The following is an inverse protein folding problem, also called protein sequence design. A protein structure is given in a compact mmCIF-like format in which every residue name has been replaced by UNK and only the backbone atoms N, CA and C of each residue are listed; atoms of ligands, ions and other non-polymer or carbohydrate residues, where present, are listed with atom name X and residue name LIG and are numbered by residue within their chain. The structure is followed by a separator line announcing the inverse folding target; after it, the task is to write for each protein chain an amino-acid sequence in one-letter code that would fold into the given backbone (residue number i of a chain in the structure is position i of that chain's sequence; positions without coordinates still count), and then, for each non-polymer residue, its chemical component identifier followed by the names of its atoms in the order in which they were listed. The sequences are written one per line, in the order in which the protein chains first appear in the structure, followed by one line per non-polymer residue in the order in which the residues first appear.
data_IF_489522208806
#
_entry.id   IF_489522208806
#
_cell.length_a   1.000
_cell.length_b   1.000
_cell.length_c   1.000
_cell.angle_alpha   90.00
_cell.angle_beta   90.00
_cell.angle_gamma   90.00
#
_symmetry.space_group_name_H-M   'P 1'
#
loop_
_entity.id
_entity.type
_entity.pdbx_description
1 polymer ?
#
# COMPACT_ATOMS: atom_id res chain seq x y z
N UNK A 1 -11.41 2.95 -15.00
CA UNK A 1 -12.18 2.74 -14.27
C UNK A 1 -13.21 3.54 -13.61
N UNK A 2 -13.40 5.12 -13.94
CA UNK A 2 -14.99 5.82 -13.55
C UNK A 2 -16.31 4.66 -14.43
N UNK A 3 -15.97 4.16 -15.20
CA UNK A 3 -17.12 2.89 -15.53
C UNK A 3 -17.43 1.72 -14.95
N UNK A 4 -16.19 0.86 -13.72
CA UNK A 4 -16.69 0.09 -12.74
C UNK A 4 -16.84 0.60 -11.23
N UNK A 5 -16.49 1.38 -10.83
CA UNK A 5 -16.29 2.68 -9.83
C UNK A 5 -16.97 3.88 -10.10
N UNK A 6 -17.98 4.33 -10.36
CA UNK A 6 -18.11 5.87 -10.08
C UNK A 6 -18.33 6.37 -9.05
N UNK A 7 -17.71 7.53 -8.84
CA UNK A 7 -17.37 8.55 -8.13
C UNK A 7 -16.16 8.08 -7.03
N UNK A 8 -15.87 7.37 -7.48
CA UNK A 8 -14.74 6.50 -6.32
C UNK A 8 -13.10 7.15 -6.91
N UNK A 9 -12.94 8.10 -5.74
CA UNK A 9 -11.35 7.81 -5.76
C UNK A 9 -10.59 6.97 -6.07
N UNK A 10 -9.15 7.29 -6.91
CA UNK A 10 -8.01 6.10 -7.26
C UNK A 10 -7.03 7.03 -7.75
N UNK A 11 -6.08 5.86 -6.91
CA UNK A 11 -4.62 6.44 -7.38
C UNK A 11 -3.99 5.03 -7.73
N UNK A 12 -2.69 5.26 -8.97
CA UNK A 12 -1.93 4.05 -9.26
C UNK A 12 -0.89 4.19 -9.53
N UNK A 13 0.24 3.08 -9.29
CA UNK A 13 1.59 3.15 -9.64
C UNK A 13 1.97 3.03 -11.15
N UNK A 14 0.74 3.04 -11.74
CA UNK A 14 0.74 2.03 -13.40
C UNK A 14 1.88 2.98 -14.08
N UNK A 15 1.83 4.42 -13.74
CA UNK A 15 2.76 5.28 -14.88
C UNK A 15 4.55 5.48 -14.40
N UNK A 16 4.57 4.51 -12.94
CA UNK A 16 5.81 4.58 -12.26
C UNK A 16 6.26 3.76 -12.61
N UNK A 17 5.76 2.37 -12.87
CA UNK A 17 6.28 1.03 -12.54
C UNK A 17 5.97 -0.27 -14.48
N UNK A 18 7.10 -0.51 -14.78
CA UNK A 18 6.80 -1.15 -16.37
C UNK A 18 5.58 -2.22 -15.75
N UNK A 19 5.23 -2.54 -14.88
CA UNK A 19 4.53 -3.57 -14.22
C UNK A 19 3.39 -3.28 -14.10
N UNK A 20 2.82 -2.15 -13.48
CA UNK A 20 1.39 -1.37 -13.02
C UNK A 20 0.76 -2.10 -12.21
N UNK A 21 1.64 -2.45 -11.22
CA UNK A 21 0.34 -3.79 -10.05
C UNK A 21 -0.16 -2.96 -8.57
N UNK A 22 -0.19 -1.80 -8.52
CA UNK A 22 -1.35 -1.51 -7.31
C UNK A 22 -1.93 -0.30 -7.78
N UNK A 23 -3.27 -0.71 -7.48
CA UNK A 23 -4.28 0.80 -7.55
C UNK A 23 -4.87 0.83 -6.03
N UNK A 24 -5.40 1.78 -5.36
CA UNK A 24 -5.84 1.84 -4.38
C UNK A 24 -7.21 2.89 -4.82
N UNK A 25 -8.66 2.47 -4.28
CA UNK A 25 -9.29 2.93 -4.50
C UNK A 25 -10.28 2.89 -3.39
N UNK A 26 -10.93 4.43 -3.00
CA UNK A 26 -11.71 4.84 -1.62
C UNK A 26 -13.19 5.69 -2.47
N UNK A 27 -14.07 5.65 -1.23
CA UNK A 27 -15.16 6.66 -1.57
C UNK A 27 -14.93 7.66 -0.66
N UNK A 28 -14.89 8.91 -1.45
CA UNK A 28 -14.62 10.27 -1.12
C UNK A 28 -15.29 10.37 0.25
N UNK A 29 -16.58 9.72 0.61
CA UNK A 29 -17.62 9.95 1.72
C UNK A 29 -16.98 9.85 2.83
N UNK A 30 -15.94 8.81 2.83
CA UNK A 30 -15.37 8.01 3.83
C UNK A 30 -14.15 8.23 4.57
N UNK A 31 -13.12 8.76 3.33
CA UNK A 31 -11.92 8.99 3.57
C UNK A 31 -11.57 10.20 2.49
N UNK A 32 -10.69 11.08 2.80
CA UNK A 32 -9.59 11.47 1.35
C UNK A 32 -8.58 11.02 1.88
N UNK A 33 -7.89 10.81 0.32
CA UNK A 33 -6.38 9.83 0.17
C UNK A 33 -5.41 10.56 -0.59
N UNK A 34 -4.25 10.77 -0.06
CA UNK A 34 -3.21 11.51 -0.21
C UNK A 34 -1.74 10.84 -0.73
N UNK A 35 -1.78 10.67 -1.45
CA UNK A 35 -0.31 9.91 -1.79
C UNK A 35 1.39 10.78 -1.37
N UNK A 36 1.67 9.95 -0.63
CA UNK A 36 3.08 10.67 -0.12
C UNK A 36 4.10 10.02 -0.75
N UNK A 37 4.11 8.80 -1.22
CA UNK A 37 5.42 8.22 -2.70
C UNK A 37 4.63 6.91 -2.81
N UNK A 38 4.95 6.66 -4.01
CA UNK A 38 4.65 5.47 -5.25
C UNK A 38 6.25 4.92 -6.18
N UNK A 39 6.12 3.93 -5.40
CA UNK A 39 6.80 3.07 -5.73
C UNK A 39 6.57 1.29 -6.68
N UNK A 40 7.56 0.64 -7.45
CA UNK A 40 7.14 -0.59 -7.80
C UNK A 40 6.38 -1.49 -7.35
N UNK A 41 6.56 -1.46 -5.91
CA UNK A 41 6.06 -3.10 -4.85
C UNK A 41 5.59 -1.87 -3.33
N UNK A 42 5.38 -0.75 -3.93
CA UNK A 42 4.85 0.06 -2.58
C UNK A 42 4.13 1.00 -2.99
N UNK A 43 3.01 1.52 -2.33
CA UNK A 43 2.52 3.02 -2.40
C UNK A 43 1.74 3.41 -1.14
N UNK A 44 2.98 4.55 -0.58
CA UNK A 44 2.42 5.02 0.64
C UNK A 44 1.23 6.19 0.52
N UNK A 45 0.27 5.98 1.33
CA UNK A 45 -1.21 6.94 0.83
C UNK A 45 -1.12 7.39 2.75
N UNK A 46 -1.00 8.96 2.90
CA UNK A 46 -1.58 9.55 3.89
C UNK A 46 -3.43 9.33 3.96
N UNK A 47 -4.27 8.97 4.55
CA UNK A 47 -5.36 8.36 4.43
C UNK A 47 -6.37 9.47 5.74
N UNK A 48 -7.20 10.04 4.97
CA UNK A 48 -7.57 11.35 6.60
C UNK A 48 -9.41 10.40 6.36
N UNK A 49 -9.50 9.88 7.58
CA UNK A 49 -11.48 9.26 7.57
C UNK A 49 -11.72 10.09 8.27
N UNK A 50 -13.44 10.42 7.67
CA UNK A 50 -14.33 11.11 8.06
C UNK A 50 -14.48 10.73 9.68
N UNK A 51 -14.26 11.91 10.52
CA UNK A 51 -14.33 11.78 11.73
C UNK A 51 -12.85 12.06 12.41
N UNK A 52 -11.35 12.45 11.44
CA UNK A 52 -10.66 13.54 12.15
C UNK A 52 -9.61 12.27 12.05
N UNK A 53 -9.70 10.70 12.12
CA UNK A 53 -8.53 10.33 12.30
C UNK A 53 -7.57 10.24 10.93
N UNK A 54 -6.11 10.34 11.33
CA UNK A 54 -5.23 10.25 10.49
C UNK A 54 -4.23 8.84 10.17
N UNK A 55 -4.39 8.37 9.30
CA UNK A 55 -3.57 7.07 9.17
C UNK A 55 -2.43 7.05 8.05
N UNK A 56 -1.36 6.75 8.44
CA UNK A 56 -0.32 6.41 7.14
C UNK A 56 -0.67 4.62 6.61
N UNK A 57 -1.15 4.69 5.04
CA UNK A 57 -1.45 3.25 4.95
C UNK A 57 -0.28 3.03 3.83
N UNK A 58 0.02 2.06 3.99
CA UNK A 58 1.59 1.18 2.65
C UNK A 58 0.86 -0.19 2.19
N UNK A 59 0.50 0.57 0.65
CA UNK A 59 -0.13 -0.91 0.45
C UNK A 59 0.99 -1.12 -0.48
N UNK A 60 1.30 -2.81 -0.40
CA UNK A 60 2.45 -3.59 -0.87
C UNK A 60 2.13 -4.68 -1.76
N UNK A 61 2.99 -4.48 -2.94
CA UNK A 61 2.92 -5.93 -4.08
C UNK A 61 4.27 -6.24 -3.89
N UNK A 62 4.87 -7.12 -2.87
CA UNK A 62 5.89 -7.57 -3.19
C UNK A 62 6.43 -8.46 -4.32
N UNK A 63 7.70 -8.17 -4.74
CA UNK A 63 8.02 -8.40 -6.10
C UNK A 63 8.44 -10.29 -5.60
N UNK A 64 8.51 -11.40 -6.14
CA UNK A 64 8.43 -12.84 -5.89
C UNK A 64 10.33 -12.88 -5.52
N UNK A 65 10.85 -12.38 -5.99
CA UNK A 65 12.59 -12.62 -5.94
C UNK A 65 13.35 -11.73 -4.99
N UNK A 66 13.49 -12.51 -4.20
CA UNK A 66 13.63 -11.86 -3.00
C UNK A 66 15.05 -10.52 -2.84
N UNK A 67 15.85 -10.41 -4.09
CA UNK A 67 16.67 -9.31 -4.78
C UNK A 67 15.92 -8.12 -4.65
N UNK A 68 14.93 -8.11 -5.30
CA UNK A 68 14.17 -7.36 -5.70
C UNK A 68 13.64 -6.63 -4.74
N UNK A 69 13.05 -7.73 -3.57
CA UNK A 69 12.37 -6.86 -2.04
C UNK A 69 13.03 -6.29 -1.30
N UNK A 70 14.86 -6.02 -1.85
CA UNK A 70 15.44 -5.30 -1.03
C UNK A 70 15.16 -3.69 -0.72
N UNK A 71 14.88 -3.11 -2.21
CA UNK A 71 14.26 -2.20 -1.92
C UNK A 71 13.31 -1.87 -0.81
N UNK A 72 12.21 -2.48 -1.38
CA UNK A 72 11.05 -2.38 -0.43
C UNK A 72 11.53 -2.42 1.19
N UNK A 73 12.42 -3.81 1.64
CA UNK A 73 12.46 -4.04 3.05
C UNK A 73 13.29 -2.52 3.62
N UNK A 74 14.24 -2.08 2.99
CA UNK A 74 15.39 -0.70 3.33
C UNK A 74 14.24 0.49 3.95
N UNK A 75 13.18 0.73 2.73
CA UNK A 75 12.34 1.68 3.02
C UNK A 75 11.03 1.38 3.85
N UNK A 76 11.12 0.73 4.00
CA UNK A 76 9.73 0.37 5.40
C UNK A 76 10.27 1.20 6.82
N UNK A 77 11.63 1.03 7.33
CA UNK A 77 11.80 1.80 8.23
C UNK A 77 11.63 3.05 8.44
N UNK A 78 12.09 3.73 7.36
CA UNK A 78 11.88 4.89 7.19
C UNK A 78 10.37 5.78 7.29
N UNK A 79 9.68 4.69 6.90
CA UNK A 79 7.93 5.62 6.95
C UNK A 79 7.86 5.00 8.54
N UNK A 80 8.32 3.93 9.06
CA UNK A 80 7.86 3.91 10.63
C UNK A 80 8.51 5.08 11.33
N UNK A 81 9.39 5.92 11.08
CA UNK A 81 10.09 7.23 12.03
C UNK A 81 9.08 8.03 11.53
N UNK A 82 7.95 8.14 11.08
CA UNK A 82 7.13 9.19 10.71
C UNK A 82 5.93 9.60 11.87
N UNK A 83 6.37 8.69 13.13
CA UNK A 83 5.45 8.85 14.46
C UNK A 83 3.67 9.02 13.99
N UNK A 84 3.41 8.61 12.97
CA UNK A 84 1.57 8.78 12.42
C UNK A 84 1.55 7.05 12.80
N UNK A 85 -0.08 6.84 13.46
CA UNK A 85 -0.71 5.09 13.14
C UNK A 85 -0.26 4.65 11.68
N UNK A 86 0.03 3.51 11.68
CA UNK A 86 0.92 3.17 9.78
C UNK A 86 0.50 1.95 9.84
N UNK A 87 -0.46 1.69 9.24
CA UNK A 87 -1.17 0.41 8.69
C UNK A 87 -0.13 -0.56 7.29
N UNK A 88 0.16 -1.68 7.70
CA UNK A 88 0.71 -2.40 6.12
C UNK A 88 -0.19 -2.86 5.61
N UNK A 89 -0.38 -3.52 4.17
CA UNK A 89 -1.39 -4.31 3.72
C UNK A 89 -1.35 -4.54 2.04
N UNK A 90 -1.16 -5.55 1.87
CA UNK A 90 -0.97 -6.25 0.73
C UNK A 90 -0.51 -7.28 0.76
N UNK A 91 0.16 -7.90 -0.48
CA UNK A 91 0.69 -9.07 -0.76
C UNK A 91 2.09 -8.90 -0.70
N UNK A 92 2.74 -9.65 0.21
CA UNK A 92 4.58 -9.53 0.43
C UNK A 92 5.27 -10.94 -0.03
N UNK A 93 4.51 -11.49 -0.74
CA UNK A 93 5.02 -12.79 -1.78
C UNK A 93 6.00 -13.31 -0.82
N UNK A 94 6.00 -13.30 0.22
CA UNK A 94 6.69 -13.96 1.42
C UNK A 94 5.69 -15.25 2.45
N UNK A 95 6.25 -16.32 2.14
CA UNK A 95 5.76 -17.66 3.47
C UNK A 95 6.18 -17.11 4.97
N UNK A 96 5.17 -17.08 5.35
CA UNK A 96 5.36 -16.73 6.83
C UNK A 96 5.43 -18.01 7.42
N UNK A 97 5.00 -19.07 6.72
CA UNK A 97 4.54 -20.53 7.84
C UNK A 97 4.68 -21.58 6.49
N UNK A 98 5.55 -22.66 6.13
CA UNK A 98 5.48 -23.58 5.37
C UNK A 98 4.35 -23.91 4.72
N UNK A 99 2.86 -23.72 5.27
CA UNK A 99 1.56 -24.45 5.37
C UNK A 99 0.85 -23.33 4.08
N UNK A 100 1.56 -22.27 4.44
CA UNK A 100 0.83 -21.09 3.66
C UNK A 100 1.34 -20.78 1.60
N UNK A 101 1.00 -20.67 0.91
CA UNK A 101 0.77 -20.46 -0.79
C UNK A 101 1.17 -19.01 -1.00
N UNK A 102 0.55 -18.01 -0.63
CA UNK A 102 0.64 -16.92 -0.65
C UNK A 102 -0.31 -16.03 1.12
N UNK A 103 0.66 -14.99 1.57
CA UNK A 103 0.25 -14.18 2.62
C UNK A 103 -0.18 -13.31 2.47
N UNK A 104 -1.24 -12.55 2.42
CA UNK A 104 -2.23 -11.47 2.65
C UNK A 104 -1.79 -10.90 4.32
N UNK A 105 -0.89 -10.20 4.45
CA UNK A 105 -0.39 -9.47 5.88
C UNK A 105 -1.21 -7.98 6.32
N UNK A 106 -2.39 -8.08 7.07
CA UNK A 106 -2.28 -6.68 7.99
C UNK A 106 -1.45 -6.77 9.00
N UNK A 107 -0.41 -5.86 9.11
CA UNK A 107 0.13 -5.76 10.29
C UNK A 107 -0.02 -4.39 10.80
N UNK A 108 -0.25 -4.38 11.79
CA UNK A 108 -0.47 -3.13 12.96
C UNK A 108 0.65 -3.29 13.64
N UNK A 109 2.14 -2.21 13.55
CA UNK A 109 3.09 -2.30 14.57
C UNK A 109 3.40 -1.53 15.48
#
# INVERSE_FOLDING_TARGET
MRSILPSWGCVHNILGSAVGRIIIAWKPDFCDVEVVTSMDQHVLVEVKVTGGFVILLSIIYGANLYIQRRSLWSYLPVVCTLVKPWLLAGDFSVIRDASLTSAFLILQL
#
